data_IF_606222992506
#
_entry.id   IF_606222992506
#
_cell.length_a   1.000
_cell.length_b   1.000
_cell.length_c   1.000
_cell.angle_alpha   90.00
_cell.angle_beta   90.00
_cell.angle_gamma   90.00
#
_symmetry.space_group_name_H-M   'P 1'
#
loop_
_entity.id
_entity.type
_entity.pdbx_description
1 polymer ?
#
# COMPACT_ATOMS: atom_id res chain seq x y z
N UNK A 1 -12.73 -18.57 -9.71
CA UNK A 1 -12.91 -17.35 -10.68
C UNK A 1 -11.39 -17.05 -10.69
N UNK A 2 -11.52 -16.72 -12.43
CA UNK A 2 -10.40 -15.71 -13.06
C UNK A 2 -9.82 -14.33 -12.14
N UNK A 3 -11.21 -14.07 -11.79
CA UNK A 3 -11.30 -12.57 -11.51
C UNK A 3 -10.17 -11.90 -10.19
N UNK A 4 -9.80 -10.94 -10.60
CA UNK A 4 -8.92 -10.05 -9.38
C UNK A 4 -9.60 -9.54 -8.65
N UNK A 5 -9.83 -9.60 -7.10
CA UNK A 5 -10.39 -8.43 -6.07
C UNK A 5 -9.49 -7.94 -5.48
N UNK A 6 -10.07 -6.27 -5.32
CA UNK A 6 -9.32 -5.59 -4.53
C UNK A 6 -10.38 -5.60 -3.28
N UNK A 7 -9.63 -5.63 -2.21
CA UNK A 7 -9.95 -5.03 -0.85
C UNK A 7 -9.38 -3.66 -0.44
N UNK A 8 -10.32 -2.73 -0.22
CA UNK A 8 -10.06 -1.59 0.39
C UNK A 8 -10.43 -1.31 1.66
N UNK A 9 -10.19 -2.29 2.74
CA UNK A 9 -10.62 -2.50 4.15
C UNK A 9 -10.75 -1.17 4.62
N UNK A 10 -9.75 0.43 4.75
CA UNK A 10 -10.20 1.54 5.11
C UNK A 10 -11.28 2.50 4.51
N UNK A 11 -11.32 2.23 3.49
CA UNK A 11 -12.73 2.86 2.64
C UNK A 11 -14.06 2.23 3.19
N UNK A 12 -14.06 0.57 3.00
CA UNK A 12 -15.10 -0.19 3.58
C UNK A 12 -15.64 0.36 4.57
N UNK A 13 -15.03 0.06 5.46
CA UNK A 13 -15.05 0.79 7.10
C UNK A 13 -15.62 2.07 7.52
N UNK A 14 -14.70 2.84 6.43
CA UNK A 14 -15.36 4.38 6.60
C UNK A 14 -16.72 4.33 5.62
N UNK A 15 -17.11 4.13 4.83
CA UNK A 15 -18.11 3.91 4.30
C UNK A 15 -19.60 3.21 4.88
N UNK A 16 -19.49 2.12 5.91
CA UNK A 16 -20.08 1.39 6.53
C UNK A 16 -21.02 0.14 5.52
N UNK A 17 -19.99 0.36 4.34
CA UNK A 17 -20.25 -1.05 3.58
C UNK A 17 -19.45 -2.34 3.98
N UNK A 18 -18.77 -2.67 5.24
CA UNK A 18 -18.47 -3.32 6.40
C UNK A 18 -17.33 -4.42 6.28
N UNK A 19 -17.13 -5.50 6.93
CA UNK A 19 -15.73 -6.29 6.55
C UNK A 19 -15.61 -7.01 5.48
N UNK A 20 -14.90 -7.42 4.53
CA UNK A 20 -14.07 -7.81 3.97
C UNK A 20 -14.16 -9.28 4.04
N UNK A 21 -14.20 -10.48 3.21
CA UNK A 21 -14.66 -11.65 3.31
C UNK A 21 -14.20 -12.90 2.25
N UNK A 22 -12.66 -12.89 2.10
CA UNK A 22 -11.89 -13.51 1.23
C UNK A 22 -12.40 -15.51 0.71
N UNK A 23 -12.93 -15.75 2.02
CA UNK A 23 -13.03 -17.47 2.34
C UNK A 23 -13.87 -17.89 1.02
N UNK A 24 -13.23 -18.88 0.39
CA UNK A 24 -13.69 -19.33 -0.82
C UNK A 24 -13.66 -18.63 -1.79
N UNK A 25 -12.98 -17.24 -2.15
CA UNK A 25 -12.95 -16.71 -3.36
C UNK A 25 -11.59 -16.42 -4.01
N UNK A 26 -10.66 -17.58 -3.87
CA UNK A 26 -9.72 -18.07 -4.41
C UNK A 26 -8.20 -17.07 -3.71
N UNK A 27 -6.88 -17.35 -4.83
CA UNK A 27 -5.89 -16.22 -4.27
C UNK A 27 -5.86 -15.31 -5.32
N UNK A 28 -6.79 -14.57 -6.40
CA UNK A 28 -7.02 -13.48 -7.18
C UNK A 28 -7.23 -12.55 -6.03
N UNK A 29 -6.41 -11.96 -4.43
CA UNK A 29 -7.45 -10.63 -3.68
C UNK A 29 -5.79 -10.15 -3.74
N UNK A 30 -6.00 -8.88 -4.38
CA UNK A 30 -5.32 -7.62 -3.80
C UNK A 30 -5.61 -6.68 -2.71
N UNK A 31 -4.48 -5.29 -2.43
CA UNK A 31 -4.93 -4.21 -1.90
C UNK A 31 -4.98 -3.26 -2.20
N UNK A 32 -5.95 -2.75 -1.86
CA UNK A 32 -6.09 -1.16 -2.35
C UNK A 32 -6.05 0.00 -1.33
N UNK A 33 -6.00 1.56 -1.52
CA UNK A 33 -6.58 2.64 -0.60
C UNK A 33 -7.88 2.76 -1.20
N UNK A 34 -8.36 2.86 -2.40
CA UNK A 34 -9.45 3.50 -2.82
C UNK A 34 -9.54 5.09 -2.76
N UNK A 35 -8.30 5.53 -3.09
CA UNK A 35 -8.05 6.90 -3.06
C UNK A 35 -7.81 8.31 -1.77
N UNK A 36 -8.13 7.31 -0.74
CA UNK A 36 -8.65 7.72 1.03
C UNK A 36 -7.18 8.40 1.14
N UNK A 37 -5.67 7.38 0.83
CA UNK A 37 -4.61 8.03 1.07
C UNK A 37 -3.78 7.06 0.04
N UNK A 38 -2.61 7.00 -0.10
CA UNK A 38 -1.62 6.35 -0.83
C UNK A 38 -0.21 5.77 0.08
N UNK A 39 -1.15 5.38 0.73
CA UNK A 39 0.09 4.59 2.01
C UNK A 39 -0.44 3.08 1.78
N UNK A 40 0.18 2.13 1.04
CA UNK A 40 -0.28 0.15 1.09
C UNK A 40 0.09 -0.44 2.28
N UNK A 41 1.16 0.02 3.22
CA UNK A 41 1.57 -0.52 4.49
C UNK A 41 0.40 -0.34 5.20
N UNK A 42 -0.02 0.61 5.27
CA UNK A 42 -1.54 0.92 5.83
C UNK A 42 -2.88 0.01 5.71
N UNK A 43 -2.86 0.18 4.32
CA UNK A 43 -3.73 -0.34 3.52
C UNK A 43 -3.87 -2.32 4.40
N UNK A 44 -2.40 -2.44 3.72
CA UNK A 44 -2.36 -4.14 4.74
C UNK A 44 -2.61 -4.18 6.21
N UNK A 45 -2.34 -3.27 7.24
CA UNK A 45 -2.31 -3.28 8.22
C UNK A 45 -3.91 -3.18 8.56
N UNK A 46 -4.82 -2.67 7.96
CA UNK A 46 -5.57 -2.26 8.00
C UNK A 46 -6.73 -3.46 7.81
N UNK A 47 -6.36 -4.02 6.97
CA UNK A 47 -6.78 -5.39 5.87
C UNK A 47 -6.57 -6.67 6.78
N UNK A 48 -5.47 -6.24 7.59
CA UNK A 48 -4.76 -7.31 8.44
C UNK A 48 -6.02 -7.45 9.53
N UNK A 49 -6.07 -6.29 10.59
CA UNK A 49 -6.74 -6.04 11.65
C UNK A 49 -8.19 -6.32 11.18
N UNK A 50 -8.85 -5.53 10.68
CA UNK A 50 -10.14 -5.97 9.72
C UNK A 50 -10.82 -7.42 9.75
N UNK A 51 -9.74 -7.99 8.99
CA UNK A 51 -10.12 -9.63 8.40
C UNK A 51 -9.63 -10.64 9.97
N UNK A 52 -9.46 -10.06 11.16
CA UNK A 52 -9.36 -10.88 12.45
C UNK A 52 -10.36 -12.10 12.53
N UNK A 53 -11.55 -11.47 12.82
CA UNK A 53 -12.42 -11.78 12.86
C UNK A 53 -13.17 -12.36 11.64
N UNK A 54 -13.60 -11.56 10.75
CA UNK A 54 -14.40 -12.03 9.37
C UNK A 54 -13.69 -12.47 8.40
N UNK A 55 -12.40 -12.91 8.29
CA UNK A 55 -11.41 -13.51 6.74
C UNK A 55 -10.68 -14.22 7.56
N UNK A 56 -10.25 -14.41 8.72
CA UNK A 56 -9.36 -15.29 9.66
C UNK A 56 -8.05 -14.70 8.60
N UNK A 57 -7.51 -14.12 8.57
CA UNK A 57 -6.48 -13.64 7.52
C UNK A 57 -5.30 -13.25 8.93
N UNK A 58 -4.33 -13.91 8.00
CA UNK A 58 -3.05 -14.06 9.10
C UNK A 58 -1.79 -12.86 8.39
N UNK A 59 -0.60 -13.31 8.90
CA UNK A 59 0.35 -11.84 8.32
C UNK A 59 1.04 -12.33 7.27
N UNK A 60 1.05 -13.74 6.68
CA UNK A 60 1.58 -14.43 5.64
C UNK A 60 0.77 -13.33 4.13
N UNK A 61 -0.70 -14.24 4.81
CA UNK A 61 -1.69 -13.69 3.29
C UNK A 61 -1.68 -12.38 3.42
N UNK A 62 -1.62 -11.34 4.85
CA UNK A 62 -1.86 -9.72 4.23
C UNK A 62 -0.68 -9.50 3.43
N UNK A 63 1.17 -9.87 3.63
CA UNK A 63 1.84 -9.88 3.00
C UNK A 63 1.27 -10.26 1.57
N UNK A 64 1.10 -11.53 1.50
CA UNK A 64 0.45 -12.17 -0.11
C UNK A 64 -0.19 -11.20 -0.65
N UNK A 65 -1.55 -10.90 -0.03
CA UNK A 65 -2.46 -9.73 -1.01
C UNK A 65 -1.98 -8.36 -1.06
N UNK A 66 -1.05 -8.33 -0.04
CA UNK A 66 0.04 -6.90 -0.14
C UNK A 66 0.94 -6.89 -1.73
N UNK A 67 1.41 -7.92 -2.04
CA UNK A 67 2.28 -8.04 -3.22
C UNK A 67 1.54 -8.52 -4.74
N UNK A 68 0.41 -9.27 -4.05
CA UNK A 68 -0.61 -10.13 -5.34
C UNK A 68 -0.31 -8.40 -6.41
N UNK A 69 -0.60 -7.84 -6.21
CA UNK A 69 -0.27 -6.73 -7.55
C UNK A 69 0.59 -7.08 -8.62
N UNK A 70 1.86 -7.56 -8.33
CA UNK A 70 2.72 -7.70 -9.29
C UNK A 70 2.11 -9.19 -10.16
N UNK A 71 1.54 -10.20 -9.57
CA UNK A 71 1.24 -10.83 -10.40
C UNK A 71 0.02 -10.51 -10.95
N UNK A 72 -1.46 -9.32 -10.55
CA UNK A 72 -2.01 -9.23 -11.26
C UNK A 72 -1.57 -8.55 -12.70
N UNK A 73 -0.54 -7.28 -12.28
CA UNK A 73 0.37 -6.80 -13.21
C UNK A 73 0.70 -7.65 -14.63
N UNK A 74 1.67 -9.03 -13.62
CA UNK A 74 2.35 -9.85 -14.84
C UNK A 74 1.27 -10.21 -16.09
N UNK A 75 0.52 -10.89 -14.96
CA UNK A 75 -0.81 -12.09 -16.14
C UNK A 75 -1.83 -10.98 -16.78
N UNK A 76 -1.88 -9.56 -16.75
CA UNK A 76 -2.27 -8.66 -17.87
C UNK A 76 -1.16 -7.95 -18.18
N UNK A 77 -0.59 -8.53 -18.49
CA UNK A 77 0.98 -7.60 -19.21
C UNK A 77 1.35 -6.30 -19.27
N UNK A 78 1.10 -6.05 -18.35
CA UNK A 78 1.40 -4.00 -18.18
C UNK A 78 2.99 -4.38 -17.78
N UNK A 79 3.56 -3.21 -18.18
CA UNK A 79 4.60 -2.60 -18.40
C UNK A 79 5.04 -2.04 -16.80
N UNK A 80 6.55 -1.84 -16.71
CA UNK A 80 6.75 -1.14 -15.29
C UNK A 80 6.77 -1.76 -14.06
N UNK A 81 6.63 -2.62 -13.48
CA UNK A 81 6.81 -3.80 -12.92
C UNK A 81 7.73 -4.42 -13.06
N UNK A 82 8.98 -4.06 -12.46
CA UNK A 82 10.37 -5.14 -12.75
C UNK A 82 11.21 -4.71 -11.07
N UNK A 83 12.65 -5.43 -11.62
CA UNK A 83 13.58 -5.77 -10.33
C UNK A 83 13.89 -4.39 -10.23
N UNK A 84 13.80 -3.26 -11.22
CA UNK A 84 14.62 -2.06 -10.80
C UNK A 84 13.43 -1.15 -10.46
N UNK A 85 12.69 -1.56 -9.29
CA UNK A 85 11.42 -0.92 -8.36
C UNK A 85 12.21 -1.31 -7.44
N UNK A 86 12.63 0.13 -6.28
CA UNK A 86 13.38 -0.34 -5.24
C UNK A 86 12.60 0.69 -4.61
N UNK A 87 12.11 -0.09 -3.00
CA UNK A 87 11.94 0.95 -1.50
C UNK A 87 12.65 0.38 -0.78
N UNK A 88 13.34 1.09 -0.46
CA UNK A 88 14.46 1.24 1.09
C UNK A 88 13.86 1.54 2.06
N UNK A 89 14.14 1.25 2.97
CA UNK A 89 13.51 1.52 4.52
C UNK A 89 14.18 1.38 5.59
N UNK A 90 14.41 2.88 6.32
CA UNK A 90 15.18 3.36 7.42
C UNK A 90 14.44 2.98 8.32
N UNK A 91 14.45 1.04 8.96
CA UNK A 91 13.64 0.83 10.00
C UNK A 91 14.52 0.88 11.07
N UNK A 92 14.33 1.37 12.42
CA UNK A 92 15.24 1.20 13.42
C UNK A 92 14.84 0.04 14.37
N UNK A 93 14.22 -1.09 14.26
CA UNK A 93 14.01 -2.34 14.60
C UNK A 93 14.27 -2.82 15.94
N UNK A 94 13.34 -2.86 16.90
CA UNK A 94 13.89 -2.84 18.55
C UNK A 94 14.51 -4.58 18.85
N UNK A 95 13.98 -5.08 17.23
CA UNK A 95 14.77 -6.37 16.94
C UNK A 95 15.33 -7.10 16.17
N UNK A 96 16.36 -7.81 15.83
CA UNK A 96 17.24 -7.83 14.58
C UNK A 96 16.34 -8.70 13.53
N UNK A 97 16.15 -8.08 12.14
CA UNK A 97 15.02 -8.69 11.17
C UNK A 97 15.96 -10.22 10.67
N UNK A 98 15.07 -11.01 10.56
CA UNK A 98 15.84 -11.96 10.12
C UNK A 98 14.27 -12.86 8.69
N UNK A 99 14.27 -13.58 8.18
CA UNK A 99 13.62 -14.24 7.19
C UNK A 99 12.15 -14.62 8.17
N UNK A 100 12.59 -14.88 9.05
CA UNK A 100 11.35 -16.04 10.26
C UNK A 100 10.77 -14.83 10.73
N UNK A 101 11.24 -13.42 11.01
CA UNK A 101 10.35 -12.42 11.54
C UNK A 101 10.06 -11.26 10.63
N UNK A 102 10.25 -11.14 9.12
CA UNK A 102 10.34 -10.25 8.21
C UNK A 102 8.62 -9.80 8.85
N UNK A 103 7.71 -10.78 8.31
CA UNK A 103 6.44 -10.54 7.89
C UNK A 103 5.55 -10.40 9.38
N UNK A 104 6.32 -10.47 10.68
CA UNK A 104 6.07 -9.66 11.60
C UNK A 104 6.31 -8.19 11.81
N UNK A 105 7.59 -8.04 11.19
CA UNK A 105 7.93 -6.81 11.09
C UNK A 105 6.86 -5.63 10.16
N UNK A 106 6.64 -6.21 8.97
CA UNK A 106 5.94 -5.79 7.88
C UNK A 106 4.42 -5.61 8.51
N UNK A 107 4.14 -6.79 9.20
CA UNK A 107 2.49 -5.81 9.68
C UNK A 107 2.63 -5.07 10.96
N UNK A 108 3.40 -5.25 11.92
CA UNK A 108 3.34 -4.76 12.97
C UNK A 108 4.13 -3.47 13.43
N UNK A 109 5.73 -3.23 12.51
CA UNK A 109 6.19 -2.41 12.74
C UNK A 109 6.70 -1.67 11.52
N UNK A 110 6.66 -1.72 10.41
CA UNK A 110 6.72 -1.14 9.06
C UNK A 110 5.82 0.31 8.99
N UNK A 111 6.32 1.18 8.70
CA UNK A 111 5.31 2.59 7.90
C UNK A 111 6.15 3.41 7.31
N UNK A 112 5.06 4.29 6.19
CA UNK A 112 5.49 4.81 5.57
C UNK A 112 6.54 5.93 5.72
N UNK A 113 6.84 6.32 6.74
CA UNK A 113 8.00 7.31 7.74
C UNK A 113 9.23 6.56 7.69
N UNK A 114 9.23 5.03 7.35
CA UNK A 114 10.60 4.26 7.31
C UNK A 114 11.01 4.59 5.93
N UNK A 115 10.17 4.85 4.84
CA UNK A 115 10.46 5.03 3.60
C UNK A 115 11.99 6.26 3.42
N UNK A 116 13.17 5.73 2.74
CA UNK A 116 14.07 6.29 2.49
C UNK A 116 14.19 6.48 1.31
N UNK A 117 14.59 6.09 0.93
CA UNK A 117 14.45 5.74 -0.82
C UNK A 117 13.25 5.48 -1.52
N UNK A 118 13.12 5.73 -2.85
CA UNK A 118 12.01 5.12 -3.66
C UNK A 118 12.88 5.15 -5.09
N UNK A 119 13.14 3.77 -5.70
CA UNK A 119 13.82 4.09 -6.88
C UNK A 119 12.25 3.41 -7.88
N UNK A 120 12.25 4.20 -9.31
CA UNK A 120 11.20 3.63 -10.28
C UNK A 120 12.09 3.35 -11.40
N UNK A 121 12.19 2.08 -11.87
CA UNK A 121 12.71 2.14 -13.33
C UNK A 121 14.17 2.50 -13.25
N UNK A 122 15.11 2.49 -12.19
CA UNK A 122 16.47 2.75 -12.00
C UNK A 122 16.66 4.36 -11.66
N UNK A 123 15.38 5.46 -11.93
CA UNK A 123 15.13 6.65 -11.46
C UNK A 123 14.75 6.78 -10.25
N UNK A 124 15.47 7.98 -9.53
CA UNK A 124 14.88 8.12 -8.41
C UNK A 124 14.11 9.44 -8.04
N UNK A 125 12.98 8.57 -7.35
CA UNK A 125 11.70 9.25 -6.87
C UNK A 125 11.94 9.94 -5.44
N UNK A 126 12.35 9.21 -4.39
CA UNK A 126 12.42 9.97 -3.26
C UNK A 126 13.91 9.44 -2.91
N UNK A 127 14.87 10.73 -2.31
CA UNK A 127 16.10 10.08 -1.81
C UNK A 127 16.39 11.18 -0.86
N UNK A 128 17.10 10.18 0.25
CA UNK A 128 16.91 10.69 1.95
C UNK A 128 16.02 11.19 2.44
N UNK A 129 14.74 11.22 1.92
CA UNK A 129 13.40 11.22 2.40
C UNK A 129 12.78 12.43 2.12
N UNK A 130 13.41 13.27 0.80
CA UNK A 130 13.34 13.94 -0.47
C UNK A 130 12.80 13.61 -1.71
N UNK A 131 11.78 14.40 -1.82
CA UNK A 131 11.27 14.20 -3.66
C UNK A 131 12.53 14.50 -4.69
N UNK A 132 12.36 14.33 -5.28
CA UNK A 132 13.56 14.54 -6.25
C UNK A 132 13.40 15.33 -7.34
N UNK A 133 12.12 14.69 -7.88
CA UNK A 133 11.01 15.33 -9.17
C UNK A 133 10.29 16.58 -9.54
N UNK A 134 9.72 16.96 -8.27
CA UNK A 134 9.03 17.77 -7.42
C UNK A 134 9.29 18.89 -6.63
N UNK A 135 8.87 20.17 -6.33
CA UNK A 135 8.54 21.22 -5.15
C UNK A 135 7.79 20.45 -4.40
N UNK A 136 7.64 19.93 -3.65
CA UNK A 136 6.86 19.69 -2.52
C UNK A 136 5.93 20.92 -1.72
N UNK A 137 6.41 22.27 -1.65
CA UNK A 137 6.02 23.41 -1.03
C UNK A 137 5.27 23.97 -2.64
N UNK A 138 5.70 24.29 -3.41
CA UNK A 138 4.58 24.51 -4.70
C UNK A 138 3.57 23.66 -4.76
N UNK A 139 3.90 22.02 -4.71
CA UNK A 139 3.11 21.01 -5.19
C UNK A 139 1.55 21.32 -3.75
N UNK A 140 2.32 21.21 -2.80
CA UNK A 140 1.52 21.22 -1.16
C UNK A 140 0.71 22.37 -1.72
N UNK A 141 1.10 23.76 -2.53
CA UNK A 141 0.61 25.50 -2.33
C UNK A 141 -0.75 25.24 -3.63
N UNK A 142 -0.20 24.85 -4.59
CA UNK A 142 -1.41 24.65 -5.77
C UNK A 142 -2.35 23.75 -5.19
N UNK A 143 -1.93 22.48 -4.75
CA UNK A 143 -3.19 21.80 -4.33
C UNK A 143 -3.89 21.92 -3.60
N UNK A 144 -3.49 23.42 -2.29
CA UNK A 144 -4.62 24.38 -1.08
C UNK A 144 -5.49 25.16 -2.56
N UNK A 145 -5.10 25.59 -3.41
CA UNK A 145 -5.53 26.87 -4.29
C UNK A 145 -6.70 25.50 -5.04
N UNK A 146 -6.16 24.71 -5.97
CA UNK A 146 -7.43 23.66 -6.53
C UNK A 146 -8.42 23.22 -5.49
N UNK A 147 -8.27 22.83 -3.89
CA UNK A 147 -8.92 22.64 -3.02
C UNK A 147 -9.97 23.87 -2.72
N UNK A 148 -9.54 25.13 -2.82
CA UNK A 148 -10.68 26.15 -2.47
C UNK A 148 -11.31 26.15 -3.61
N UNK A 149 -10.91 26.00 -4.97
CA UNK A 149 -11.37 26.44 -6.03
C UNK A 149 -12.46 25.02 -6.41
N UNK A 150 -12.97 24.23 -6.18
CA UNK A 150 -13.17 23.29 -6.00
C UNK A 150 -14.35 23.53 -4.87
N UNK A 151 -13.99 23.64 -3.71
CA UNK A 151 -14.82 24.16 -2.60
C UNK A 151 -16.31 25.17 -2.53
N UNK A 152 -15.72 25.71 -3.79
CA UNK A 152 -16.47 27.64 -4.15
C UNK A 152 -17.29 27.07 -5.13
N UNK A 153 -17.15 25.74 -5.77
CA UNK A 153 -18.10 25.37 -7.09
C UNK A 153 -19.32 24.56 -6.75
N UNK A 154 -19.14 23.86 -5.54
CA UNK A 154 -20.02 22.72 -4.69
C UNK A 154 -20.34 23.51 -3.92
#
# INVERSE_FOLDING_TARGET
>A
SPAWIVENAESNLNNNVGHFRGTNLGKNIMLGTDGMHSDMLRSAQAAFFAGQEADQINVPEAYRRFRNVHHYLADNHFEGDGENNLVVLDYDSPTPITEHNFLGHFVFGLSSNHIRHVISNGSWLVKNKRLTNVNEKELLTFAKEQALRLWKKL
#
